data_IF_466422213228
#
_entry.id   IF_466422213228
#
_cell.length_a   1.000
_cell.length_b   1.000
_cell.length_c   1.000
_cell.angle_alpha   90.00
_cell.angle_beta   90.00
_cell.angle_gamma   90.00
#
_symmetry.space_group_name_H-M   'P 1'
#
loop_
_entity.id
_entity.type
_entity.pdbx_description
1 polymer ?
#
# COMPACT_ATOMS: atom_id res chain seq x y z
N UNK A 1 -1.54 0.04 -22.71
CA UNK A 1 -2.22 0.34 -21.35
C UNK A 1 -2.92 -0.81 -21.31
N UNK A 2 -2.93 -1.03 -20.18
CA UNK A 2 -3.92 -2.31 -19.38
C UNK A 2 -5.25 -2.46 -20.09
N UNK A 3 -6.21 -3.48 -20.34
CA UNK A 3 -7.51 -3.37 -20.61
C UNK A 3 -8.11 -3.01 -19.49
N UNK A 4 -7.34 -2.68 -18.09
CA UNK A 4 -8.47 -2.94 -16.66
C UNK A 4 -8.08 -1.83 -16.38
N UNK A 5 -7.69 -1.01 -17.00
CA UNK A 5 -7.94 0.32 -16.31
C UNK A 5 -9.07 0.81 -15.34
N UNK A 6 -10.37 0.79 -16.20
CA UNK A 6 -11.89 1.26 -15.59
C UNK A 6 -11.86 0.33 -13.83
N UNK A 7 -11.55 -0.70 -14.15
CA UNK A 7 -11.41 -1.62 -12.80
C UNK A 7 -10.30 -1.28 -11.60
N UNK A 8 -9.18 -0.80 -12.15
CA UNK A 8 -8.21 0.05 -11.13
C UNK A 8 -8.89 1.13 -10.64
N UNK A 9 -9.66 2.07 -11.45
CA UNK A 9 -10.08 3.48 -10.60
C UNK A 9 -11.15 3.04 -9.86
N UNK A 10 -10.82 3.27 -8.35
CA UNK A 10 -11.58 2.92 -7.61
C UNK A 10 -12.31 4.13 -6.89
N UNK A 11 -13.57 4.26 -6.65
CA UNK A 11 -14.31 5.35 -5.98
C UNK A 11 -13.27 5.97 -4.51
N UNK A 12 -13.31 4.65 -3.64
CA UNK A 12 -12.25 5.04 -2.61
C UNK A 12 -11.28 5.71 -2.82
N UNK A 13 -10.53 5.56 -3.77
CA UNK A 13 -9.22 6.22 -3.99
C UNK A 13 -9.42 7.14 -4.44
N UNK A 14 -10.39 7.98 -5.16
CA UNK A 14 -10.78 9.08 -5.10
C UNK A 14 -11.11 10.17 -3.93
N UNK A 15 -12.02 9.56 -3.63
CA UNK A 15 -12.76 10.66 -2.26
C UNK A 15 -11.68 10.64 -0.59
N UNK A 16 -10.33 9.58 -1.17
CA UNK A 16 -9.51 9.14 0.55
C UNK A 16 -8.46 9.98 -0.46
N UNK A 17 -8.30 10.59 -0.99
CA UNK A 17 -7.24 11.62 -1.62
C UNK A 17 -5.81 10.77 -1.89
N UNK A 18 -6.32 9.79 -3.04
CA UNK A 18 -5.32 9.19 -3.38
C UNK A 18 -4.78 9.64 -4.90
N UNK A 19 -3.62 10.11 -5.54
CA UNK A 19 -2.96 10.06 -7.30
C UNK A 19 -2.73 9.23 -7.68
N UNK A 20 -3.12 8.68 -8.83
CA UNK A 20 -2.49 7.64 -9.88
C UNK A 20 -1.82 8.38 -10.65
N UNK A 21 -0.17 7.98 -10.59
CA UNK A 21 0.61 8.73 -11.25
C UNK A 21 1.26 7.29 -11.84
N UNK A 22 2.35 7.44 -12.75
CA UNK A 22 3.49 6.59 -13.70
C UNK A 22 4.52 7.14 -13.23
N UNK A 23 5.16 5.80 -12.30
CA UNK A 23 6.44 6.15 -12.30
C UNK A 23 7.48 5.96 -13.77
N UNK A 24 8.38 7.11 -13.59
CA UNK A 24 9.21 7.49 -14.57
C UNK A 24 10.39 6.10 -14.67
N UNK A 25 10.62 5.02 -13.83
CA UNK A 25 11.54 4.53 -14.20
C UNK A 25 11.42 3.05 -14.51
N UNK A 26 9.85 2.33 -14.12
CA UNK A 26 9.31 1.60 -14.58
C UNK A 26 8.16 1.51 -15.54
N UNK A 27 7.84 2.93 -15.01
CA UNK A 27 6.87 2.92 -16.49
C UNK A 27 4.86 2.14 -15.78
N UNK A 28 5.02 2.07 -15.15
CA UNK A 28 3.91 1.44 -14.01
C UNK A 28 3.17 2.46 -13.78
N UNK A 29 1.68 1.71 -13.18
CA UNK A 29 1.16 2.68 -13.09
C UNK A 29 0.86 2.66 -10.99
N UNK A 30 0.84 3.51 -10.49
CA UNK A 30 0.85 3.14 -8.97
C UNK A 30 -0.21 4.25 -8.23
N UNK A 31 -0.84 4.37 -7.39
CA UNK A 31 -1.50 5.16 -6.13
C UNK A 31 -0.54 5.54 -5.28
N UNK A 32 -1.00 6.26 -4.64
CA UNK A 32 -0.24 7.11 -3.68
C UNK A 32 -0.81 8.41 -3.11
N UNK A 33 -0.89 8.48 -1.85
CA UNK A 33 -1.75 9.97 -1.02
C UNK A 33 -0.26 11.31 -0.84
N UNK A 34 0.66 10.92 -0.77
CA UNK A 34 1.79 11.84 -1.43
C UNK A 34 1.61 12.06 -2.73
N UNK A 35 1.41 13.92 -2.80
CA UNK A 35 1.20 14.05 -4.41
C UNK A 35 2.96 14.31 -4.91
N UNK A 36 3.90 14.43 -4.09
CA UNK A 36 5.63 14.77 -4.21
C UNK A 36 5.93 13.63 -5.01
N UNK A 37 5.12 12.33 -4.80
CA UNK A 37 5.79 10.40 -5.07
C UNK A 37 6.02 10.93 -6.38
N UNK A 38 7.23 10.76 -6.90
CA UNK A 38 7.48 10.25 -8.17
C UNK A 38 7.35 8.84 -8.72
N UNK A 39 8.20 7.61 -8.05
CA UNK A 39 8.53 6.86 -8.15
C UNK A 39 7.60 5.57 -7.01
N UNK A 40 7.00 4.26 -7.59
CA UNK A 40 6.49 3.60 -7.43
C UNK A 40 7.01 2.92 -5.73
N UNK A 41 8.35 3.08 -5.59
CA UNK A 41 9.02 2.47 -4.32
C UNK A 41 9.05 0.93 -4.62
N UNK A 42 8.46 0.37 -5.52
CA UNK A 42 8.82 -1.35 -5.51
C UNK A 42 10.04 -1.70 -6.38
N UNK A 43 11.32 -2.60 -5.54
CA UNK A 43 12.24 -2.48 -6.74
C UNK A 43 12.37 -3.14 -7.38
N UNK A 44 12.91 -2.56 -8.82
CA UNK A 44 14.58 -1.77 -8.66
C UNK A 44 14.24 -0.34 -8.02
N UNK A 45 13.15 0.49 -8.53
CA UNK A 45 12.91 1.79 -8.40
C UNK A 45 12.79 2.50 -6.93
N UNK A 46 12.45 1.60 -5.82
CA UNK A 46 12.74 1.96 -4.51
C UNK A 46 13.62 1.04 -3.75
N UNK A 47 14.18 1.35 -2.49
CA UNK A 47 14.85 0.05 -1.66
C UNK A 47 14.38 0.25 -0.12
N UNK A 48 14.48 -0.77 0.41
CA UNK A 48 13.90 -0.69 1.87
C UNK A 48 14.89 0.67 3.01
N UNK A 49 14.16 1.07 3.00
CA UNK A 49 14.08 2.46 3.99
C UNK A 49 13.84 2.21 5.46
N UNK A 50 13.01 0.92 5.92
CA UNK A 50 12.26 0.53 7.14
C UNK A 50 14.03 -0.27 8.07
N UNK A 51 14.96 -0.73 7.37
CA UNK A 51 16.05 -0.78 8.13
C UNK A 51 16.43 -0.28 9.12
N UNK A 52 16.59 -0.25 10.53
CA UNK A 52 16.84 0.39 11.52
C UNK A 52 16.13 1.71 11.26
N UNK A 53 14.68 1.89 11.09
CA UNK A 53 14.06 3.30 11.49
C UNK A 53 12.51 2.38 10.50
N UNK A 54 11.96 1.65 11.64
CA UNK A 54 11.19 0.72 11.72
C UNK A 54 9.88 1.88 11.31
N UNK A 55 8.85 1.39 10.57
CA UNK A 55 7.67 1.76 10.36
C UNK A 55 6.06 1.73 11.20
N UNK A 56 6.76 1.03 12.09
CA UNK A 56 5.39 0.79 12.84
C UNK A 56 5.78 1.88 14.22
N UNK A 57 5.21 2.26 15.32
CA UNK A 57 5.34 2.56 16.69
C UNK A 57 5.98 1.68 17.52
N UNK A 58 5.22 0.41 17.49
CA UNK A 58 5.58 -1.06 18.16
C UNK A 58 6.42 -1.62 17.91
N UNK A 59 6.81 -2.65 18.13
CA UNK A 59 7.53 -4.02 17.83
C UNK A 59 6.33 -5.25 17.91
N UNK A 60 6.09 -6.11 17.25
CA UNK A 60 5.38 -7.11 17.36
C UNK A 60 6.18 -8.48 16.67
N UNK A 61 5.82 -9.40 17.80
CA UNK A 61 6.39 -11.18 17.37
C UNK A 61 5.09 -11.13 16.53
N UNK A 62 5.43 -12.55 16.02
CA UNK A 62 4.47 -13.24 14.85
C UNK A 62 3.59 -13.84 15.33
N UNK A 63 3.54 -14.35 16.40
CA UNK A 63 2.11 -14.65 16.87
C UNK A 63 1.48 -13.28 17.40
N UNK A 64 1.81 -12.46 17.52
CA UNK A 64 0.75 -11.04 18.09
C UNK A 64 0.55 -10.37 16.52
N UNK A 65 1.64 -10.53 15.55
CA UNK A 65 0.98 -9.58 14.43
C UNK A 65 -0.03 -10.31 13.49
N UNK A 66 -0.17 -12.22 13.70
CA UNK A 66 -0.81 -12.86 13.41
C UNK A 66 -2.22 -12.71 14.23
N UNK A 67 -2.45 -12.66 15.27
CA UNK A 67 -4.10 -12.17 16.10
C UNK A 67 -4.31 -10.97 15.64
N UNK A 68 -2.92 -9.87 15.61
CA UNK A 68 -3.92 -8.78 15.31
C UNK A 68 -4.35 -8.66 13.84
N UNK A 69 -4.20 -9.10 12.79
CA UNK A 69 -4.45 -9.19 11.79
C UNK A 69 -6.01 -10.08 11.82
N UNK A 70 -5.92 -11.14 12.12
CA UNK A 70 -7.21 -11.81 12.33
C UNK A 70 -7.93 -10.96 13.48
N UNK A 71 -8.35 -10.86 14.66
CA UNK A 71 -9.31 -9.71 14.99
C UNK A 71 -9.74 -8.55 14.74
N UNK A 72 -8.81 -8.10 14.04
CA UNK A 72 -9.46 -7.33 13.04
C UNK A 72 -10.51 -7.13 12.20
N UNK A 73 -10.38 -8.47 11.37
CA UNK A 73 -11.31 -8.79 10.27
C UNK A 73 -12.34 -9.74 11.15
N UNK A 74 -12.09 -10.32 11.94
CA UNK A 74 -13.05 -10.61 12.70
C UNK A 74 -14.07 -9.93 13.50
N UNK A 75 -13.63 -9.28 14.26
CA UNK A 75 -14.62 -7.82 14.35
C UNK A 75 -15.98 -7.10 13.57
N UNK A 76 -14.95 -7.65 11.89
CA UNK A 76 -15.87 -6.93 11.07
C UNK A 76 -16.60 -7.94 10.59
N UNK A 77 -16.96 -9.29 11.00
CA UNK A 77 -17.86 -10.48 10.33
C UNK A 77 -17.33 -10.95 9.41
N UNK A 78 -15.74 -11.43 9.49
CA UNK A 78 -15.14 -12.27 8.58
C UNK A 78 -15.20 -13.40 9.30
N UNK A 79 -14.96 -14.51 9.25
CA UNK A 79 -14.61 -15.87 9.50
C UNK A 79 -12.98 -15.69 9.94
N UNK A 80 -12.71 -16.51 10.80
CA UNK A 80 -11.14 -16.46 11.18
C UNK A 80 -10.82 -17.85 10.57
#
# INVERSE_FOLDING_TARGET
>A
MSDLEAEYQLEYFEENGFHRERCPECGDHFWTRDPDRDICGEPPCGTYEFIDEPGFDESYTLGETRERFLSFFEERGHER
#
